data_IF_800391560037
#
_entry.id   IF_800391560037
#
_cell.length_a   1.000
_cell.length_b   1.000
_cell.length_c   1.000
_cell.angle_alpha   90.00
_cell.angle_beta   90.00
_cell.angle_gamma   90.00
#
_symmetry.space_group_name_H-M   'P 1'
#
loop_
_entity.id
_entity.type
_entity.pdbx_description
1 polymer ?
#
# COMPACT_ATOMS: atom_id res chain seq x y z
N UNK A 1 15.92 -8.65 -20.85
CA UNK A 1 16.59 -7.90 -19.70
C UNK A 1 17.36 -8.51 -19.13
N UNK A 2 18.02 -7.72 -18.76
CA UNK A 2 19.08 -7.98 -17.06
C UNK A 2 19.07 -7.82 -15.86
N UNK A 3 18.10 -8.59 -15.33
CA UNK A 3 17.98 -8.99 -14.03
C UNK A 3 19.52 -8.96 -13.51
N UNK A 4 19.58 -8.03 -12.13
CA UNK A 4 20.37 -7.77 -10.80
C UNK A 4 20.39 -8.79 -10.33
N UNK A 5 22.05 -9.59 -10.42
CA UNK A 5 21.97 -10.64 -9.53
C UNK A 5 21.12 -10.57 -8.25
N UNK A 6 20.76 -9.42 -7.71
CA UNK A 6 19.97 -9.23 -6.16
C UNK A 6 18.61 -9.04 -6.43
N UNK A 7 18.08 -9.20 -7.67
CA UNK A 7 16.57 -9.11 -7.72
C UNK A 7 15.83 -10.14 -7.23
N UNK A 8 15.14 -9.83 -6.05
CA UNK A 8 14.13 -10.98 -5.65
C UNK A 8 12.85 -10.17 -5.71
N UNK A 9 11.76 -11.19 -6.34
CA UNK A 9 10.44 -11.04 -6.66
C UNK A 9 9.07 -11.57 -4.75
N UNK A 10 8.92 -11.12 -4.55
CA UNK A 10 8.55 -11.44 -3.37
C UNK A 10 6.86 -10.86 -3.05
N UNK A 11 5.79 -12.06 -2.43
CA UNK A 11 4.58 -11.17 -2.38
C UNK A 11 4.38 -10.27 -1.49
N UNK A 12 3.38 -9.89 -1.46
CA UNK A 12 2.80 -8.81 -0.95
C UNK A 12 1.44 -8.30 -1.04
N UNK A 13 0.50 -8.42 0.19
CA UNK A 13 -1.02 -8.24 -0.02
C UNK A 13 -1.42 -6.63 0.74
N UNK A 14 -0.17 -6.38 1.05
CA UNK A 14 -0.41 -5.01 2.47
C UNK A 14 0.99 -3.92 1.47
N UNK A 15 0.52 -2.34 1.23
CA UNK A 15 1.44 -1.30 1.09
C UNK A 15 0.88 -0.19 1.93
N UNK A 16 2.07 -0.09 2.87
CA UNK A 16 1.69 1.21 3.55
C UNK A 16 3.03 2.28 3.66
N UNK A 17 2.13 3.43 3.35
CA UNK A 17 2.71 4.48 2.30
C UNK A 17 3.63 5.64 3.86
N UNK A 18 4.14 5.66 4.16
CA UNK A 18 5.01 7.03 4.80
C UNK A 18 5.75 8.68 3.90
N UNK A 19 5.29 9.78 4.27
CA UNK A 19 5.38 10.74 3.58
C UNK A 19 6.13 11.49 4.13
N UNK A 20 7.27 12.07 3.63
CA UNK A 20 8.13 13.33 4.10
C UNK A 20 8.57 13.88 3.28
N UNK A 21 9.64 15.49 3.90
CA UNK A 21 9.55 16.27 2.98
C UNK A 21 10.59 15.72 1.70
N UNK A 22 11.07 14.54 1.74
CA UNK A 22 12.19 14.20 1.34
C UNK A 22 11.78 12.83 0.53
N UNK A 23 11.12 12.20 0.66
CA UNK A 23 10.69 10.88 0.41
C UNK A 23 9.86 10.36 0.45
N UNK A 24 9.48 9.45 0.18
CA UNK A 24 7.87 8.36 0.10
C UNK A 24 8.69 7.10 0.71
N UNK A 25 8.60 6.50 1.83
CA UNK A 25 8.93 4.86 2.09
C UNK A 25 7.48 4.06 1.71
N UNK A 26 7.59 2.86 0.77
CA UNK A 26 6.81 2.11 1.04
C UNK A 26 7.19 0.80 1.80
N UNK A 27 6.51 0.33 2.43
CA UNK A 27 6.90 -0.69 3.23
C UNK A 27 5.42 -2.05 2.23
N UNK A 28 6.11 -2.83 2.10
CA UNK A 28 5.55 -4.07 1.07
C UNK A 28 5.28 -4.78 2.41
N UNK A 29 4.28 -5.78 2.70
CA UNK A 29 4.14 -6.71 3.64
C UNK A 29 2.99 -7.56 3.35
N UNK A 30 2.99 -8.92 3.96
CA UNK A 30 2.01 -10.04 4.35
C UNK A 30 1.29 -9.42 5.21
N UNK A 31 -0.36 -9.53 5.31
CA UNK A 31 -1.20 -9.25 6.27
C UNK A 31 -1.70 -10.21 6.46
N UNK A 32 -1.34 -10.82 7.76
CA UNK A 32 -2.06 -11.96 8.61
C UNK A 32 -2.89 -12.01 9.14
N UNK A 33 -4.03 -12.64 9.06
CA UNK A 33 -5.75 -12.04 9.79
C UNK A 33 -5.96 -12.96 10.22
N UNK A 34 -5.36 -13.41 11.79
CA UNK A 34 -5.37 -14.69 12.85
C UNK A 34 -6.92 -14.83 13.39
N UNK A 35 -7.11 -13.97 13.20
CA UNK A 35 -8.83 -13.73 14.46
C UNK A 35 -8.88 -12.53 13.87
N UNK A 36 -10.32 -12.05 14.42
CA UNK A 36 -11.12 -10.66 13.63
C UNK A 36 -10.66 -9.40 14.07
N UNK A 37 -10.16 -9.76 15.29
CA UNK A 37 -9.71 -8.90 16.40
C UNK A 37 -8.05 -8.71 16.48
N UNK A 38 -6.93 -9.36 15.63
CA UNK A 38 -6.01 -9.29 14.92
C UNK A 38 -5.56 -9.14 13.57
N UNK A 39 -4.75 -7.87 13.38
CA UNK A 39 -4.40 -7.97 12.17
C UNK A 39 -2.90 -7.32 12.20
N UNK A 40 -1.96 -8.59 11.86
CA UNK A 40 -0.55 -8.79 12.35
C UNK A 40 -0.02 -8.10 10.14
N UNK A 41 0.82 -7.45 10.66
CA UNK A 41 1.49 -6.95 9.31
C UNK A 41 2.99 -7.14 9.48
N UNK A 42 3.51 -8.48 9.09
CA UNK A 42 5.17 -8.94 8.66
C UNK A 42 5.32 -7.86 7.06
N UNK A 43 5.92 -6.39 7.33
CA UNK A 43 6.82 -6.15 6.49
C UNK A 43 7.88 -6.95 6.43
N UNK A 44 8.06 -7.19 4.67
CA UNK A 44 9.06 -7.68 3.83
C UNK A 44 10.30 -6.96 2.92
N UNK A 45 10.08 -5.72 2.90
CA UNK A 45 10.30 -5.19 1.93
C UNK A 45 10.15 -3.33 1.87
N UNK A 46 11.37 -2.98 2.07
CA UNK A 46 11.08 -1.02 2.03
C UNK A 46 11.66 -1.04 1.17
N UNK A 47 10.92 0.11 0.23
CA UNK A 47 11.39 1.19 -0.98
C UNK A 47 11.07 2.30 -0.81
N UNK A 48 12.43 3.23 -0.98
CA UNK A 48 12.22 5.09 -0.82
C UNK A 48 12.16 5.50 -2.09
N UNK A 49 11.21 6.09 -2.08
CA UNK A 49 11.34 7.16 -3.41
C UNK A 49 11.46 8.54 -3.47
N UNK A 50 11.95 9.27 -4.22
CA UNK A 50 11.76 10.52 -4.05
C UNK A 50 10.81 11.38 -4.58
N UNK A 51 10.12 12.28 -4.38
CA UNK A 51 9.03 13.00 -4.77
C UNK A 51 8.29 12.55 -6.18
N UNK A 52 9.35 12.97 -6.93
CA UNK A 52 9.05 12.77 -8.17
C UNK A 52 9.05 11.39 -8.95
N UNK A 53 9.63 10.71 -8.60
CA UNK A 53 9.61 9.12 -8.19
C UNK A 53 8.07 8.46 -8.22
N UNK A 54 7.80 8.94 -7.14
CA UNK A 54 6.34 8.60 -6.66
C UNK A 54 5.25 9.11 -7.75
N UNK A 55 5.42 10.36 -7.99
CA UNK A 55 4.63 10.92 -9.02
C UNK A 55 4.38 10.30 -10.24
N UNK A 56 5.92 9.38 -10.95
CA UNK A 56 6.05 8.77 -12.20
C UNK A 56 5.21 7.52 -11.82
N UNK A 57 5.65 6.28 -10.69
CA UNK A 57 4.73 5.63 -10.46
C UNK A 57 3.41 5.49 -10.45
N UNK A 58 2.75 6.61 -9.53
CA UNK A 58 1.74 6.61 -9.34
C UNK A 58 0.86 7.08 -10.61
N UNK A 59 1.46 7.63 -12.05
CA UNK A 59 0.98 8.10 -13.06
C UNK A 59 0.81 6.62 -14.34
N UNK A 60 1.93 5.60 -13.60
CA UNK A 60 2.06 4.73 -14.60
C UNK A 60 1.03 3.17 -13.86
N UNK A 61 0.84 3.44 -13.06
CA UNK A 61 0.27 2.69 -12.36
C UNK A 61 -1.31 3.28 -12.69
N UNK A 62 -1.63 4.00 -12.40
CA UNK A 62 -3.20 4.75 -12.76
C UNK A 62 -3.36 4.10 -13.96
N UNK A 63 -2.74 3.92 -15.35
CA UNK A 63 -3.07 4.05 -16.41
C UNK A 63 -2.79 2.37 -17.04
N UNK A 64 -2.00 1.92 -15.94
CA UNK A 64 -2.34 0.01 -16.00
C UNK A 64 -3.29 -0.44 -15.20
N UNK A 65 -3.83 -0.27 -13.92
CA UNK A 65 -5.20 0.04 -13.77
C UNK A 65 -6.36 0.31 -14.50
N UNK A 66 -6.40 1.59 -15.16
CA UNK A 66 -7.44 1.77 -15.96
C UNK A 66 -7.66 1.02 -17.37
N UNK A 67 -6.38 0.72 -18.56
CA UNK A 67 -7.03 -0.57 -19.04
C UNK A 67 -7.13 -1.55 -18.40
N UNK A 68 -6.38 -1.94 -17.38
CA UNK A 68 -6.92 -3.33 -16.74
C UNK A 68 -8.43 -3.61 -16.17
N UNK A 69 -8.85 -2.36 -15.83
CA UNK A 69 -10.88 -2.00 -15.55
C UNK A 69 -11.44 -2.56 -16.28
N UNK A 70 -11.09 -1.43 -17.84
CA UNK A 70 -11.89 -1.66 -19.40
C UNK A 70 -11.79 -3.21 -19.32
N UNK A 71 -10.51 -3.71 -19.38
CA UNK A 71 -10.63 -5.09 -19.86
C UNK A 71 -11.39 -6.12 -18.67
N UNK A 72 -10.82 -6.31 -17.69
CA UNK A 72 -11.66 -7.02 -16.67
C UNK A 72 -12.82 -6.82 -15.66
N UNK A 73 -13.09 -5.38 -16.15
CA UNK A 73 -14.12 -4.61 -14.98
C UNK A 73 -13.61 -4.14 -14.14
N UNK A 74 -14.63 -3.34 -13.37
CA UNK A 74 -13.90 -2.41 -12.52
C UNK A 74 -13.20 -2.90 -11.05
N UNK A 75 -12.44 -2.62 -10.38
CA UNK A 75 -11.76 -2.61 -9.09
C UNK A 75 -12.89 -2.85 -8.17
N UNK A 76 -13.26 -3.34 -7.61
CA UNK A 76 -14.11 -2.82 -5.98
C UNK A 76 -12.92 -2.93 -4.71
N UNK A 77 -12.94 -1.36 -4.32
CA UNK A 77 -11.83 -1.94 -3.11
C UNK A 77 -13.40 -1.16 -2.12
N UNK A 78 -13.15 -2.28 -1.12
CA UNK A 78 -13.71 -2.76 0.44
C UNK A 78 -13.25 -1.37 0.97
N UNK A 79 -14.12 -0.64 1.56
CA UNK A 79 -12.83 0.70 2.34
C UNK A 79 -12.91 -0.16 3.68
N UNK A 80 -11.75 -0.85 4.41
CA UNK A 80 -11.81 -0.86 5.03
C UNK A 80 -11.25 0.01 6.22
N UNK A 81 -12.75 0.09 6.75
CA UNK A 81 -13.44 1.49 7.57
C UNK A 81 -13.17 0.54 9.39
N UNK A 82 -11.64 1.44 9.89
CA UNK A 82 -11.19 1.85 11.19
C UNK A 82 -11.06 3.14 10.98
N UNK A 83 -12.37 3.61 11.29
CA UNK A 83 -12.49 4.64 12.08
C UNK A 83 -13.05 4.45 13.77
N UNK A 84 -11.29 4.91 14.08
CA UNK A 84 -11.47 5.10 15.70
C UNK A 84 -12.21 5.71 16.15
N UNK A 85 -13.13 4.77 16.93
CA UNK A 85 -14.38 5.68 18.18
C UNK A 85 -13.60 6.77 18.94
N UNK A 86 -13.65 8.11 18.49
CA UNK A 86 -13.41 9.15 19.03
C UNK A 86 -14.20 9.02 20.70
N UNK A 87 -14.11 8.62 21.76
CA UNK A 87 -15.00 9.13 22.62
C UNK A 87 -14.90 10.13 22.76
N UNK A 88 -15.99 10.88 22.87
CA UNK A 88 -16.24 12.75 23.02
C UNK A 88 -17.19 12.31 24.45
N UNK A 89 -16.33 12.08 25.36
CA UNK A 89 -17.11 12.06 26.93
C UNK A 89 -17.34 13.67 27.03
N UNK A 90 -18.33 13.81 27.41
CA UNK A 90 -18.98 14.99 28.50
C UNK A 90 -17.86 16.02 29.58
N UNK A 91 -17.34 16.55 29.36
CA UNK A 91 -16.50 17.32 30.53
C UNK A 91 -17.56 18.37 31.26
N UNK A 92 -18.20 18.03 32.73
CA UNK A 92 -19.15 18.69 33.34
C UNK A 92 -18.38 20.24 34.10
#
# INVERSE_FOLDING_TARGET
MSKAAEYQESYANSVQVRVSVWDFFLAFGVVHQESPDIVDIENTHGIYLSPQQAKALWNLLGQNIAQYEQTFGTLAIEPHPHPVPVPSGPVH
#
